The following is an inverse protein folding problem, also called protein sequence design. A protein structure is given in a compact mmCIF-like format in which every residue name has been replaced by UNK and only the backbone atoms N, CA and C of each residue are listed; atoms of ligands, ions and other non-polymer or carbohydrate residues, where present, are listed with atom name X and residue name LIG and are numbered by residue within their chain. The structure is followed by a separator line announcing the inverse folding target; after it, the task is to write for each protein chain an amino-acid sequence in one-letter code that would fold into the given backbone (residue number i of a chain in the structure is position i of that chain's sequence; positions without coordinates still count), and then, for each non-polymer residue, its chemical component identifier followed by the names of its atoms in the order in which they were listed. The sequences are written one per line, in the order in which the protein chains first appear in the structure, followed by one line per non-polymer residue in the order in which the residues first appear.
data_IF_999459677945
#
_entry.id   IF_999459677945
#
_cell.length_a   1.000
_cell.length_b   1.000
_cell.length_c   1.000
_cell.angle_alpha   90.00
_cell.angle_beta   90.00
_cell.angle_gamma   90.00
#
_symmetry.space_group_name_H-M   'P 1'
#
loop_
_entity.id
_entity.type
_entity.pdbx_description
1 polymer ?
#
# COMPACT_ATOMS: atom_id res chain seq x y z
N UNK A 1 6.94 2.86 33.87
CA UNK A 1 7.21 1.67 33.28
C UNK A 1 6.44 1.98 31.93
N UNK A 2 7.44 1.77 30.62
CA UNK A 2 6.70 1.76 29.42
C UNK A 2 6.70 0.38 29.01
N UNK A 3 5.48 -0.55 28.67
CA UNK A 3 5.63 -1.76 28.37
C UNK A 3 5.29 -1.66 26.74
N UNK A 4 6.46 -2.53 25.94
CA UNK A 4 5.62 -2.21 24.40
C UNK A 4 6.12 -3.52 23.70
N UNK A 5 5.21 -4.62 24.27
CA UNK A 5 4.80 -5.52 23.10
C UNK A 5 3.28 -6.27 23.15
N UNK A 6 2.37 -5.43 23.29
CA UNK A 6 1.02 -5.59 23.01
C UNK A 6 0.17 -4.84 21.74
N UNK A 7 0.61 -5.65 20.30
CA UNK A 7 0.38 -5.97 19.48
C UNK A 7 1.01 -6.11 18.14
N UNK A 8 1.06 -7.64 18.57
CA UNK A 8 1.39 -8.62 17.40
C UNK A 8 0.31 -8.79 16.17
N UNK A 9 0.11 -8.31 15.34
CA UNK A 9 -1.51 -8.33 14.64
C UNK A 9 -1.63 -9.82 14.78
N UNK A 10 -2.84 -9.72 14.87
CA UNK A 10 -3.41 -11.46 14.89
C UNK A 10 -2.73 -12.24 13.71
N UNK A 11 -2.33 -13.51 13.99
CA UNK A 11 -2.07 -14.42 12.79
C UNK A 11 -2.97 -14.70 11.69
N UNK A 12 -3.14 -14.12 10.55
CA UNK A 12 -4.01 -14.96 10.18
C UNK A 12 -3.43 -15.81 9.73
N UNK A 13 -4.02 -17.03 9.20
CA UNK A 13 -3.51 -18.00 8.97
C UNK A 13 -3.46 -18.44 7.59
N UNK A 14 -2.01 -17.83 7.28
CA UNK A 14 -1.78 -18.04 5.83
C UNK A 14 -1.45 -19.09 5.40
N UNK A 15 -2.11 -20.08 4.39
CA UNK A 15 -2.29 -21.56 3.74
C UNK A 15 -0.84 -21.96 3.47
N UNK A 16 0.38 -22.63 4.45
CA UNK A 16 1.09 -22.98 4.33
C UNK A 16 2.33 -22.02 4.85
N UNK A 17 2.25 -21.20 5.88
CA UNK A 17 3.25 -20.93 6.09
C UNK A 17 2.89 -20.99 7.97
N UNK A 18 4.00 -21.38 9.00
CA UNK A 18 4.00 -21.10 10.09
C UNK A 18 3.51 -19.58 10.80
N UNK A 19 3.19 -19.49 12.47
CA UNK A 19 3.25 -18.30 12.66
C UNK A 19 4.53 -17.46 12.94
N UNK A 20 5.80 -18.15 12.98
CA UNK A 20 7.50 -17.74 12.84
C UNK A 20 7.64 -17.00 11.42
N UNK A 21 7.06 -17.99 10.60
CA UNK A 21 7.53 -17.65 9.41
C UNK A 21 6.76 -16.26 8.82
N UNK A 22 5.37 -16.32 9.49
CA UNK A 22 4.20 -15.03 9.04
C UNK A 22 5.11 -13.71 9.80
N UNK A 23 5.56 -14.03 11.46
CA UNK A 23 6.19 -12.87 11.66
C UNK A 23 7.48 -11.98 11.45
N UNK A 24 8.10 -13.45 10.53
CA UNK A 24 9.44 -12.78 9.94
C UNK A 24 9.41 -12.33 8.83
N UNK A 25 7.78 -12.49 7.87
CA UNK A 25 7.28 -11.70 6.76
C UNK A 25 7.64 -10.30 7.04
N UNK A 26 6.88 -10.16 8.49
CA UNK A 26 6.10 -8.78 8.81
C UNK A 26 7.56 -8.05 9.21
N UNK A 27 8.78 -8.38 10.18
CA UNK A 27 9.58 -7.87 10.13
C UNK A 27 10.30 -7.63 9.11
N UNK A 28 10.35 -8.40 7.66
CA UNK A 28 11.73 -8.19 7.11
C UNK A 28 10.76 -7.10 6.06
N UNK A 29 9.26 -7.13 5.92
CA UNK A 29 8.42 -6.26 4.37
C UNK A 29 8.73 -4.79 5.55
N UNK A 30 8.61 -4.71 7.12
CA UNK A 30 8.78 -3.66 7.83
C UNK A 30 10.71 -2.82 7.48
N UNK A 31 11.02 -3.37 6.97
CA UNK A 31 12.59 -3.44 6.72
C UNK A 31 14.05 -3.63 7.46
N UNK A 32 13.37 -4.80 8.51
CA UNK A 32 14.60 -5.29 9.41
C UNK A 32 15.82 -6.00 8.73
N UNK A 33 16.88 -6.09 9.21
CA UNK A 33 17.55 -7.03 8.51
C UNK A 33 17.16 -8.66 8.82
N UNK A 34 17.58 -9.17 8.13
CA UNK A 34 17.45 -10.98 8.49
C UNK A 34 18.08 -11.53 9.55
N UNK A 35 19.27 -10.97 9.91
CA UNK A 35 20.41 -11.03 10.85
C UNK A 35 19.34 -11.03 12.58
N UNK A 36 18.95 -9.36 12.52
CA UNK A 36 17.80 -8.89 13.38
C UNK A 36 16.65 -9.78 13.82
N UNK A 37 16.11 -9.74 12.51
CA UNK A 37 14.89 -10.65 13.17
C UNK A 37 14.99 -12.11 13.18
N UNK A 38 15.75 -12.56 12.62
CA UNK A 38 16.43 -13.96 13.23
C UNK A 38 16.66 -14.02 14.61
N UNK A 39 17.27 -13.07 14.97
CA UNK A 39 17.68 -12.99 16.78
C UNK A 39 16.50 -12.48 17.26
N UNK A 40 15.77 -11.32 17.03
CA UNK A 40 14.53 -11.37 17.43
C UNK A 40 13.30 -12.55 17.85
N UNK A 41 13.14 -13.22 16.41
CA UNK A 41 12.32 -14.61 16.43
C UNK A 41 12.31 -15.92 17.28
N UNK A 42 14.37 -16.10 18.03
CA UNK A 42 15.03 -16.86 18.50
C UNK A 42 15.08 -18.00 17.12
N UNK A 43 15.66 -17.78 16.07
CA UNK A 43 15.91 -18.76 14.78
C UNK A 43 17.21 -18.54 14.42
N UNK A 44 18.15 -19.64 13.50
CA UNK A 44 19.23 -19.08 13.28
C UNK A 44 19.26 -18.23 11.96
N UNK A 45 19.99 -17.49 11.88
CA UNK A 45 20.26 -16.82 10.32
C UNK A 45 20.08 -17.70 8.78
N UNK A 46 20.16 -18.86 9.03
CA UNK A 46 20.62 -20.00 8.48
C UNK A 46 18.95 -20.42 7.58
N UNK A 47 17.83 -20.44 9.07
CA UNK A 47 16.81 -21.02 8.86
C UNK A 47 15.85 -19.55 8.03
N UNK A 48 16.60 -18.60 8.28
CA UNK A 48 15.47 -17.14 7.24
C UNK A 48 16.33 -17.28 5.99
N UNK A 49 17.24 -17.76 6.28
CA UNK A 49 17.87 -17.65 4.04
C UNK A 49 16.61 -18.80 3.92
N UNK A 50 16.92 -19.95 4.19
CA UNK A 50 15.87 -21.33 3.92
C UNK A 50 14.53 -20.99 4.11
N UNK A 51 14.04 -20.13 4.71
CA UNK A 51 12.38 -19.54 4.45
C UNK A 51 12.33 -19.03 3.19
N UNK A 52 13.00 -17.94 2.84
CA UNK A 52 13.11 -16.80 2.11
C UNK A 52 13.39 -17.64 0.09
N UNK A 53 13.40 -19.12 0.31
CA UNK A 53 13.41 -19.89 -0.69
C UNK A 53 12.31 -20.78 -1.01
N UNK A 54 11.17 -20.47 -0.12
CA UNK A 54 10.07 -21.15 -0.22
C UNK A 54 8.66 -20.42 -0.89
N UNK A 55 7.89 -20.95 -1.76
CA UNK A 55 7.01 -20.26 -2.52
C UNK A 55 6.53 -19.54 -1.31
N UNK A 56 5.95 -20.18 -1.19
CA UNK A 56 4.40 -19.71 -0.20
C UNK A 56 5.32 -18.16 0.51
N UNK A 57 6.47 -18.16 0.89
CA UNK A 57 6.82 -17.21 2.01
C UNK A 57 7.64 -16.02 1.17
N UNK A 58 7.95 -16.49 0.10
CA UNK A 58 7.87 -15.35 -0.62
C UNK A 58 6.48 -14.55 -1.21
N UNK A 59 5.64 -15.49 -1.56
CA UNK A 59 4.69 -14.71 -2.25
C UNK A 59 4.13 -13.80 -1.53
N UNK A 60 3.99 -14.14 0.31
CA UNK A 60 3.41 -13.59 1.18
C UNK A 60 4.55 -12.67 1.29
N UNK A 61 5.95 -12.50 1.53
CA UNK A 61 6.61 -11.14 1.89
C UNK A 61 6.14 -10.30 0.64
N UNK A 62 6.35 -10.68 -0.70
CA UNK A 62 6.22 -9.25 -1.74
C UNK A 62 4.46 -9.46 -1.21
N UNK A 63 3.73 -9.68 -1.52
CA UNK A 63 2.09 -9.29 -0.67
C UNK A 63 2.15 -8.33 -0.35
N UNK A 64 2.87 -8.50 1.21
CA UNK A 64 3.00 -7.49 2.26
C UNK A 64 3.70 -6.46 1.66
N UNK A 65 4.54 -6.33 1.64
CA UNK A 65 5.68 -5.89 0.66
C UNK A 65 5.16 -4.28 -0.18
N UNK A 66 4.58 -5.03 -1.28
CA UNK A 66 3.33 -4.40 -2.06
C UNK A 66 2.58 -3.51 -1.20
N UNK A 67 1.84 -4.02 -0.44
CA UNK A 67 0.53 -3.36 0.28
C UNK A 67 1.13 -2.53 0.96
N UNK A 68 2.14 -2.47 2.05
CA UNK A 68 3.21 -1.83 2.74
C UNK A 68 3.52 -0.18 2.06
N UNK A 69 4.05 -0.25 0.21
CA UNK A 69 3.91 0.03 -0.42
C UNK A 69 2.79 1.34 -0.70
N UNK A 70 1.87 0.37 -1.27
CA UNK A 70 0.68 1.11 -1.51
C UNK A 70 0.16 2.11 -0.56
N UNK A 71 -0.27 1.55 0.27
CA UNK A 71 -0.47 2.50 1.44
C UNK A 71 0.43 3.82 1.74
N UNK A 72 1.71 3.54 1.58
CA UNK A 72 2.61 4.38 1.94
C UNK A 72 2.33 5.88 0.27
N UNK A 73 2.08 4.86 -0.80
CA UNK A 73 1.79 5.90 -2.10
C UNK A 73 0.49 6.69 -1.92
N UNK A 74 -0.56 6.08 -0.63
CA UNK A 74 -1.95 6.74 -0.61
C UNK A 74 -1.85 7.86 0.47
N UNK A 75 -0.59 7.43 1.29
CA UNK A 75 -0.68 8.87 2.44
C UNK A 75 0.31 9.69 1.71
N UNK A 76 0.91 9.32 0.65
CA UNK A 76 1.66 10.29 0.06
C UNK A 76 0.77 11.56 -0.43
N UNK A 77 -0.19 10.73 -1.70
CA UNK A 77 -0.98 11.17 -2.16
C UNK A 77 -1.91 12.21 -1.67
N UNK A 78 -2.09 11.55 -0.22
CA UNK A 78 -3.41 12.63 0.93
C UNK A 78 -2.60 13.88 1.49
N UNK A 79 -1.37 13.68 1.81
CA UNK A 79 -0.58 14.51 2.03
C UNK A 79 0.05 15.63 1.03
N UNK A 80 0.07 15.30 -0.32
CA UNK A 80 0.21 16.56 -1.21
C UNK A 80 -1.52 17.10 -1.23
N UNK A 81 -2.30 16.47 -1.22
CA UNK A 81 -3.49 17.19 -1.51
C UNK A 81 -3.71 18.55 0.00
N UNK A 82 -3.66 17.87 1.23
CA UNK A 82 -3.69 18.34 2.04
C UNK A 82 -2.52 19.85 1.94
N UNK A 83 -1.67 19.62 1.52
CA UNK A 83 -0.43 21.02 0.74
C UNK A 83 -1.52 21.85 -0.25
N UNK A 84 -1.99 21.25 -0.95
CA UNK A 84 -2.70 21.91 -2.49
C UNK A 84 -3.41 22.79 -1.53
N UNK A 85 -4.61 22.24 -0.65
CA UNK A 85 -5.73 23.20 0.05
C UNK A 85 -4.52 23.92 1.03
N UNK A 86 -3.87 24.12 1.52
CA UNK A 86 -3.14 24.87 2.50
C UNK A 86 -2.58 26.31 1.39
N UNK A 87 -2.12 25.81 0.54
CA UNK A 87 -1.25 26.70 -0.59
C UNK A 87 -2.85 27.15 -0.92
N UNK A 88 -3.79 26.85 -1.66
CA UNK A 88 -5.22 27.22 -1.89
C UNK A 88 -5.42 28.57 -0.69
N UNK A 89 -5.67 28.30 0.48
CA UNK A 89 -5.74 29.25 1.54
C UNK A 89 -4.69 30.44 1.56
N UNK A 90 -3.75 30.06 1.56
CA UNK A 90 -2.37 31.42 1.63
C UNK A 90 -2.61 32.24 0.49
N UNK A 91 -3.17 31.95 -1.08
CA UNK A 91 -3.42 32.83 -1.79
C UNK A 91 -4.93 33.57 -1.65
N UNK A 92 -5.42 33.68 -0.52
CA UNK A 92 -6.54 34.36 -0.80
C UNK A 92 -6.28 35.71 -0.36
N UNK A 93 -7.18 36.79 -0.64
CA UNK A 93 -6.77 38.13 -0.01
C UNK A 93 -6.77 38.46 1.06
N UNK A 94 -7.15 38.04 2.22
CA UNK A 94 -6.68 38.11 3.51
C UNK A 94 -5.28 38.30 3.61
N UNK A 95 -4.34 37.11 3.04
CA UNK A 95 -2.92 37.17 3.12
C UNK A 95 -2.20 38.40 2.62
N UNK A 96 -1.06 38.85 3.14
CA UNK A 96 -0.25 39.60 2.07
C UNK A 96 0.15 39.36 0.99
N UNK A 97 0.66 40.21 0.33
CA UNK A 97 0.44 40.23 -1.45
C UNK A 97 1.56 38.98 -1.68
N UNK A 98 2.99 39.31 -0.83
CA UNK A 98 4.25 38.46 -0.96
C UNK A 98 3.38 37.05 -0.67
N UNK A 99 2.72 37.16 0.28
CA UNK A 99 2.15 35.66 0.83
C UNK A 99 1.73 34.69 -0.69
N UNK A 100 1.08 35.35 -1.03
CA UNK A 100 -0.08 35.10 -1.79
C UNK A 100 1.03 34.54 -3.35
N UNK A 101 1.72 35.48 -3.57
CA UNK A 101 2.90 35.45 -5.23
C UNK A 101 3.66 34.12 -4.26
N UNK A 102 3.80 33.49 -3.29
CA UNK A 102 4.56 32.93 -3.11
C UNK A 102 3.89 31.76 -2.84
N UNK A 103 2.61 31.80 -2.73
CA UNK A 103 1.79 30.78 -2.98
C UNK A 103 1.31 29.92 -4.03
N UNK A 104 1.13 30.79 -5.10
CA UNK A 104 0.98 30.95 -6.53
C UNK A 104 2.01 30.04 -7.22
N UNK A 105 3.52 30.72 -7.08
CA UNK A 105 4.32 29.91 -7.43
C UNK A 105 4.55 28.59 -7.15
N UNK A 106 4.41 28.42 -5.60
CA UNK A 106 4.91 26.86 -5.29
C UNK A 106 3.95 26.00 -5.56
N UNK A 107 2.23 26.51 -5.82
CA UNK A 107 1.78 25.90 -6.91
C UNK A 107 1.40 25.53 -8.27
N UNK A 108 2.30 26.76 -8.78
CA UNK A 108 2.93 26.56 -10.21
C UNK A 108 3.26 25.42 -11.12
N UNK A 109 4.71 25.38 -9.83
CA UNK A 109 6.12 24.34 -9.69
C UNK A 109 5.79 22.90 -9.45
N UNK A 110 4.63 23.20 -8.68
CA UNK A 110 3.97 21.25 -8.55
C UNK A 110 3.47 20.62 -9.96
N UNK A 111 4.79 19.56 -10.37
CA UNK A 111 4.27 18.99 -11.27
C UNK A 111 3.03 18.50 -11.52
N UNK A 112 2.73 18.56 -12.77
CA UNK A 112 1.20 17.78 -13.05
C UNK A 112 0.96 16.06 -13.12
N UNK A 113 0.23 16.18 -12.52
CA UNK A 113 0.16 14.37 -12.10
C UNK A 113 0.54 13.79 -13.29
N UNK A 114 1.31 13.18 -13.49
CA UNK A 114 1.71 11.71 -15.15
C UNK A 114 0.27 11.97 -14.99
N UNK A 115 -0.03 12.31 -16.20
CA UNK A 115 -1.24 11.21 -16.76
C UNK A 115 -0.36 10.17 -16.88
N UNK A 116 -0.54 8.86 -15.89
CA UNK A 116 0.09 7.60 -16.27
C UNK A 116 -1.58 7.10 -17.40
N UNK A 117 -1.02 6.95 -18.67
CA UNK A 117 -1.95 5.98 -19.69
C UNK A 117 -2.56 5.06 -18.40
N UNK A 118 -4.13 4.92 -18.22
CA UNK A 118 -4.58 3.79 -17.74
C UNK A 118 -4.23 2.72 -18.56
N UNK A 119 -3.49 1.28 -17.94
CA UNK A 119 -3.24 0.38 -18.13
C UNK A 119 -4.67 0.07 -19.27
N UNK A 120 -4.82 0.09 -20.29
CA UNK A 120 -5.59 -0.06 -21.14
C UNK A 120 -6.71 0.37 -20.77
N UNK A 121 -7.81 1.71 -21.35
CA UNK A 121 -9.27 1.89 -20.59
C UNK A 121 -10.08 0.76 -21.05
N UNK A 122 -9.44 -0.01 -22.84
CA UNK A 122 -10.66 -0.74 -22.96
C UNK A 122 -10.09 -2.44 -22.01
N UNK A 123 -9.10 -2.62 -21.49
CA UNK A 123 -8.74 -3.86 -20.48
C UNK A 123 -9.69 -3.46 -19.42
N UNK A 124 -9.49 -2.55 -18.63
CA UNK A 124 -10.05 -2.17 -17.27
C UNK A 124 -11.77 -2.25 -17.50
N UNK A 125 -12.20 -1.79 -18.61
CA UNK A 125 -13.86 -1.72 -19.11
C UNK A 125 -14.35 -3.07 -19.50
N UNK A 126 -13.25 -4.45 -20.03
CA UNK A 126 -13.56 -5.44 -20.45
C UNK A 126 -13.54 -6.17 -18.94
N UNK A 127 -12.58 -6.10 -17.95
CA UNK A 127 -12.54 -7.05 -16.63
C UNK A 127 -13.78 -6.42 -15.84
N UNK A 128 -14.15 -5.29 -15.82
CA UNK A 128 -15.09 -4.71 -15.17
C UNK A 128 -16.81 -5.33 -16.17
N UNK A 129 -16.34 -5.55 -16.72
CA UNK A 129 -17.45 -6.18 -17.96
C UNK A 129 -17.72 -7.39 -17.31
N UNK A 130 -16.61 -8.55 -17.11
CA UNK A 130 -16.22 -9.48 -16.91
C UNK A 130 -17.14 -9.85 -15.65
N UNK A 131 -16.68 -9.12 -14.40
CA UNK A 131 -17.26 -9.58 -13.61
C UNK A 131 -18.36 -9.03 -13.46
N UNK A 132 -19.09 -8.16 -13.89
CA UNK A 132 -20.91 -7.84 -14.37
C UNK A 132 -21.21 -8.94 -14.42
N UNK A 133 -20.79 -9.62 -15.73
CA UNK A 133 -21.12 -10.91 -16.43
C UNK A 133 -21.15 -12.10 -15.30
N UNK A 134 -20.26 -12.72 -14.51
CA UNK A 134 -20.09 -13.70 -13.85
C UNK A 134 -21.36 -13.23 -12.67
N UNK A 135 -21.45 -12.36 -12.23
CA UNK A 135 -22.33 -12.19 -11.12
C UNK A 135 -24.01 -11.74 -12.11
N UNK A 136 -24.19 -11.51 -12.84
CA UNK A 136 -25.80 -11.98 -13.35
C UNK A 136 -25.69 -13.72 -13.83
N UNK A 137 -24.81 -13.75 -14.11
CA UNK A 137 -24.57 -15.77 -14.16
C UNK A 137 -25.05 -16.18 -12.84
N UNK A 138 -24.54 -16.08 -11.67
CA UNK A 138 -24.92 -16.35 -10.37
C UNK A 138 -26.06 -15.90 -9.69
N UNK A 139 -26.58 -14.90 -10.16
CA UNK A 139 -27.74 -14.12 -9.34
C UNK A 139 -28.97 -14.42 -10.14
N UNK A 140 -28.87 -15.15 -11.49
CA UNK A 140 -30.30 -15.75 -12.80
C UNK A 140 -31.11 -14.51 -12.90
N UNK A 141 -30.50 -13.62 -12.93
CA UNK A 141 -31.79 -12.50 -13.40
C UNK A 141 -31.37 -11.69 -15.21
N UNK A 142 -31.41 -12.55 -15.72
CA UNK A 142 -31.20 -12.78 -17.48
C UNK A 142 -32.75 -12.85 -17.77
N UNK A 143 -33.27 -11.77 -18.91
CA UNK A 143 -34.65 -11.79 -19.55
C UNK A 143 -35.43 -13.06 -19.65
N UNK A 144 -36.03 -13.09 -19.67
CA UNK A 144 -37.26 -14.22 -19.70
C UNK A 144 -37.45 -13.69 -21.23
N UNK A 145 -37.03 -14.00 -22.83
CA UNK A 145 -37.61 -13.72 -24.16
C UNK A 145 -38.20 -15.62 -24.21
#
# INVERSE_FOLDING_TARGET
MFSPMEQVPATDNVPGLSAKQVQAVYALAAGTSKKATAKALGVEPHTLTRWGQLPAFRAFLGQVTNSIEADSLYALKAQRLKALDTLSDLMDEQNPSQVRLSAARAALELPAPAVTPAEDPIALFEDVMKHFKAQEESNGIGPKY
#
